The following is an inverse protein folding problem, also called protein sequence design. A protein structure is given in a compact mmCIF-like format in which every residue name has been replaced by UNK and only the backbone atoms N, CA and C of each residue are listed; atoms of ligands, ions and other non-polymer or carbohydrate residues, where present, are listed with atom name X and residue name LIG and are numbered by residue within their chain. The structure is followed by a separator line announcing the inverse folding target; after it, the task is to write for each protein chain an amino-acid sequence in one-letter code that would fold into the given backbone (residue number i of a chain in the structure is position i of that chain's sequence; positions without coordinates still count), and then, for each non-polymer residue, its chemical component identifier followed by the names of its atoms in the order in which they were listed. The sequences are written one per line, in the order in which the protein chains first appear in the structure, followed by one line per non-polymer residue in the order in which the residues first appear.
data_IF_769643809296
#
_entry.id   IF_769643809296
#
_cell.length_a   1.000
_cell.length_b   1.000
_cell.length_c   1.000
_cell.angle_alpha   90.00
_cell.angle_beta   90.00
_cell.angle_gamma   90.00
#
_symmetry.space_group_name_H-M   'P 1'
#
loop_
_entity.id
_entity.type
_entity.pdbx_description
1 polymer ?
#
# COMPACT_ATOMS: atom_id res chain seq x y z
N UNK A 1 10.45 -27.44 -25.82
CA UNK A 1 10.43 -25.64 -25.60
C UNK A 1 9.32 -25.72 -25.22
N UNK A 2 8.85 -25.58 -23.63
CA UNK A 2 7.82 -24.95 -22.99
C UNK A 2 8.14 -23.85 -22.15
N UNK A 3 8.28 -22.63 -23.37
CA UNK A 3 8.24 -20.91 -23.26
C UNK A 3 7.15 -20.85 -23.83
N UNK A 4 6.04 -21.34 -23.23
CA UNK A 4 4.51 -20.40 -23.73
C UNK A 4 4.82 -19.08 -23.34
N UNK A 5 5.34 -18.59 -24.83
CA UNK A 5 5.94 -17.33 -24.70
C UNK A 5 4.54 -16.17 -24.28
N UNK A 6 4.68 -15.35 -22.67
CA UNK A 6 3.36 -14.51 -22.68
C UNK A 6 2.95 -13.60 -23.42
N UNK A 7 1.98 -13.70 -24.30
CA UNK A 7 1.46 -12.44 -25.19
C UNK A 7 0.19 -11.89 -24.79
N UNK A 8 0.61 -10.83 -23.82
CA UNK A 8 -0.76 -10.07 -23.77
C UNK A 8 -1.24 -9.73 -25.19
N UNK A 9 -2.27 -9.92 -24.91
CA UNK A 9 -3.27 -9.58 -26.28
C UNK A 9 -4.89 -9.12 -26.28
N UNK A 10 -5.07 -8.84 -24.48
CA UNK A 10 -5.86 -8.55 -24.12
C UNK A 10 -5.72 -7.30 -23.00
N UNK A 11 -6.91 -6.91 -22.68
CA UNK A 11 -7.08 -5.78 -21.60
C UNK A 11 -6.32 -6.12 -20.25
N UNK A 12 -5.94 -5.58 -19.52
CA UNK A 12 -5.37 -5.65 -18.20
C UNK A 12 -6.39 -5.74 -17.72
N UNK A 13 -6.13 -7.11 -17.08
CA UNK A 13 -7.54 -7.69 -15.72
C UNK A 13 -7.05 -7.17 -14.57
N UNK A 14 -6.28 -6.20 -13.76
CA UNK A 14 -6.33 -5.81 -12.78
C UNK A 14 -6.48 -4.48 -12.63
N UNK A 15 -6.26 -3.90 -13.99
CA UNK A 15 -6.03 -1.96 -13.43
C UNK A 15 -7.23 -1.77 -14.78
N UNK A 16 -7.58 -0.58 -14.50
CA UNK A 16 -7.93 0.05 -15.41
C UNK A 16 -7.64 1.30 -16.28
N UNK A 17 -7.22 0.87 -17.64
CA UNK A 17 -6.19 1.84 -18.04
C UNK A 17 -6.94 3.20 -19.46
N UNK A 18 -7.46 4.11 -18.81
CA UNK A 18 -8.44 5.17 -19.03
C UNK A 18 -8.13 5.31 -20.61
N UNK A 19 -6.87 5.54 -21.15
CA UNK A 19 -6.18 6.35 -21.97
C UNK A 19 -5.07 5.31 -22.77
N UNK A 20 -5.29 4.30 -22.46
CA UNK A 20 -4.85 2.82 -23.20
C UNK A 20 -3.24 3.49 -23.61
N UNK A 21 -2.33 3.83 -22.50
CA UNK A 21 -0.97 4.17 -22.42
C UNK A 21 -0.30 3.25 -21.56
N UNK A 22 -1.22 2.66 -20.13
CA UNK A 22 -0.37 1.36 -19.90
C UNK A 22 -0.40 0.57 -19.69
N UNK A 23 -1.45 -0.06 -21.10
CA UNK A 23 -1.90 -1.27 -22.01
C UNK A 23 -0.66 -1.05 -23.35
N UNK A 24 -0.53 0.46 -24.09
CA UNK A 24 0.28 0.16 -24.81
C UNK A 24 2.00 -0.47 -24.01
N UNK A 25 2.53 0.28 -22.94
CA UNK A 25 3.31 -0.23 -22.09
C UNK A 25 3.70 -1.76 -21.84
N UNK A 26 2.42 -2.50 -21.57
CA UNK A 26 2.35 -3.69 -21.01
C UNK A 26 2.70 -4.65 -21.88
N UNK A 27 1.83 -4.42 -23.28
CA UNK A 27 2.26 -5.30 -24.65
C UNK A 27 3.11 -4.78 -25.43
N UNK A 28 4.20 -3.90 -24.88
CA UNK A 28 5.49 -3.56 -25.48
C UNK A 28 6.24 -4.84 -25.34
N UNK A 29 6.70 -5.30 -26.47
CA UNK A 29 7.99 -6.62 -26.65
C UNK A 29 9.11 -6.24 -25.67
N UNK A 30 9.42 -5.76 -25.51
CA UNK A 30 10.88 -5.74 -24.88
C UNK A 30 10.26 -5.38 -23.51
N UNK A 31 9.42 -5.06 -22.73
CA UNK A 31 8.81 -5.09 -21.61
C UNK A 31 8.53 -6.09 -21.19
N UNK A 32 7.85 -7.07 -21.64
CA UNK A 32 7.64 -8.40 -21.76
C UNK A 32 8.52 -9.65 -21.70
N UNK A 33 9.95 -8.88 -22.50
CA UNK A 33 11.22 -10.43 -21.96
C UNK A 33 11.99 -9.61 -21.24
N UNK A 34 11.86 -8.34 -20.51
CA UNK A 34 12.76 -8.06 -19.35
C UNK A 34 11.21 -8.72 -18.44
N UNK A 35 10.58 -9.02 -18.10
CA UNK A 35 9.37 -9.52 -16.90
C UNK A 35 10.06 -10.70 -16.64
N UNK A 36 10.09 -11.48 -18.12
CA UNK A 36 9.93 -12.79 -18.55
C UNK A 36 11.36 -13.54 -17.99
N UNK A 37 12.49 -12.55 -18.49
CA UNK A 37 13.84 -12.79 -18.21
C UNK A 37 14.10 -12.55 -16.01
N UNK A 38 13.33 -11.58 -16.33
CA UNK A 38 13.63 -11.31 -14.78
C UNK A 38 12.74 -12.51 -13.58
N UNK A 39 11.69 -13.01 -14.23
CA UNK A 39 11.11 -14.06 -13.53
C UNK A 39 11.53 -15.25 -13.40
N UNK A 40 12.31 -15.05 -14.43
CA UNK A 40 13.11 -17.04 -15.22
C UNK A 40 14.33 -16.62 -13.80
N UNK A 41 15.18 -15.55 -14.13
CA UNK A 41 16.17 -15.74 -13.14
C UNK A 41 15.84 -15.82 -11.83
N UNK A 42 14.51 -15.41 -11.13
CA UNK A 42 14.00 -15.66 -10.33
C UNK A 42 13.82 -17.09 -9.61
N UNK A 43 13.58 -17.45 -10.65
CA UNK A 43 12.96 -18.79 -10.88
C UNK A 43 11.30 -18.73 -10.65
N UNK A 44 10.70 -17.63 -10.31
CA UNK A 44 9.52 -17.40 -9.83
C UNK A 44 8.03 -18.36 -11.03
N UNK A 45 9.14 -18.23 -12.49
CA UNK A 45 8.26 -19.00 -12.94
C UNK A 45 7.91 -20.43 -12.93
N UNK A 46 8.62 -21.30 -12.13
CA UNK A 46 8.31 -22.65 -11.83
C UNK A 46 7.42 -22.86 -10.25
N UNK A 47 6.80 -21.82 -9.80
CA UNK A 47 6.02 -21.77 -8.65
C UNK A 47 4.17 -21.91 -9.40
N UNK A 48 3.45 -22.38 -8.77
CA UNK A 48 2.24 -23.30 -8.75
C UNK A 48 1.65 -21.53 -9.15
N UNK A 49 1.49 -20.78 -8.13
CA UNK A 49 0.89 -19.58 -8.35
C UNK A 49 0.81 -18.95 -9.08
N UNK A 50 2.38 -18.27 -9.29
CA UNK A 50 2.91 -18.23 -10.73
C UNK A 50 1.95 -18.29 -11.83
N UNK A 51 1.81 -19.88 -12.34
CA UNK A 51 1.38 -20.35 -13.53
C UNK A 51 -0.31 -20.45 -13.35
N UNK A 52 -0.85 -19.86 -12.21
CA UNK A 52 -2.38 -19.57 -12.12
C UNK A 52 -3.13 -18.87 -12.75
N UNK A 53 -1.50 -17.46 -12.05
CA UNK A 53 -2.10 -15.83 -12.06
C UNK A 53 -1.05 -15.18 -12.44
N UNK A 54 -0.31 -15.63 -14.03
CA UNK A 54 0.52 -15.44 -14.58
C UNK A 54 0.39 -14.07 -15.24
N UNK A 55 -0.73 -13.54 -15.86
CA UNK A 55 -1.27 -12.52 -16.49
C UNK A 55 -1.03 -11.20 -15.39
N UNK A 56 -1.87 -11.35 -14.69
CA UNK A 56 -1.76 -10.75 -13.14
C UNK A 56 -0.79 -10.50 -12.30
N UNK A 57 0.31 -11.24 -12.30
CA UNK A 57 1.45 -10.90 -12.07
C UNK A 57 2.11 -9.85 -12.92
N UNK A 58 2.50 -10.41 -14.34
CA UNK A 58 2.86 -9.76 -15.43
C UNK A 58 2.31 -8.30 -14.90
N UNK A 59 0.86 -8.17 -15.29
CA UNK A 59 0.71 -7.00 -14.90
C UNK A 59 0.75 -5.89 -13.92
N UNK A 60 1.35 -6.52 -12.81
CA UNK A 60 2.06 -5.97 -11.78
C UNK A 60 3.04 -5.59 -11.71
N UNK A 61 4.25 -6.58 -12.31
CA UNK A 61 5.48 -6.29 -12.61
C UNK A 61 5.84 -4.76 -13.98
N UNK A 62 4.74 -5.14 -14.74
CA UNK A 62 4.89 -3.99 -15.58
C UNK A 62 4.50 -2.52 -14.82
N UNK A 63 3.36 -2.41 -14.35
CA UNK A 63 2.97 -1.22 -13.44
C UNK A 63 4.01 -0.91 -12.28
N UNK A 64 4.75 -1.38 -11.77
CA UNK A 64 5.76 -1.40 -11.15
C UNK A 64 6.92 -0.63 -11.76
N UNK A 65 7.61 -1.29 -12.62
CA UNK A 65 8.41 -0.91 -13.86
C UNK A 65 7.22 0.70 -14.32
N UNK A 66 6.56 0.54 -14.68
CA UNK A 66 6.11 2.19 -15.11
C UNK A 66 5.62 3.13 -14.38
N UNK A 67 5.99 2.88 -12.91
CA UNK A 67 5.76 3.67 -11.76
C UNK A 67 7.32 4.34 -11.46
N UNK A 68 8.12 3.42 -11.55
CA UNK A 68 9.40 3.30 -10.79
C UNK A 68 10.74 3.88 -12.45
N UNK A 69 9.95 4.20 -13.41
CA UNK A 69 10.41 4.77 -14.47
C UNK A 69 10.05 6.28 -14.51
N UNK A 70 10.90 7.66 -13.72
CA UNK A 70 10.60 8.90 -14.41
C UNK A 70 10.62 9.69 -15.80
N UNK A 71 11.77 8.90 -16.24
CA UNK A 71 11.85 8.81 -17.28
C UNK A 71 11.03 8.80 -18.25
N UNK A 72 10.35 7.66 -18.31
CA UNK A 72 9.24 7.10 -19.38
C UNK A 72 8.00 7.57 -19.00
N UNK A 73 7.97 8.53 -17.99
CA UNK A 73 6.68 8.84 -17.66
C UNK A 73 6.68 10.03 -18.63
N UNK A 74 8.06 10.88 -18.86
CA UNK A 74 8.23 12.18 -19.58
C UNK A 74 8.07 11.60 -20.81
N UNK A 75 8.63 10.70 -20.92
CA UNK A 75 9.10 10.73 -22.23
C UNK A 75 7.16 9.71 -23.28
N UNK A 76 6.78 9.21 -22.59
CA UNK A 76 5.38 8.88 -22.97
C UNK A 76 4.39 9.95 -23.32
N UNK A 77 4.52 10.66 -21.96
CA UNK A 77 4.05 12.25 -22.16
C UNK A 77 4.18 13.18 -23.52
N UNK A 78 5.11 12.94 -23.93
CA UNK A 78 5.84 13.86 -24.97
C UNK A 78 5.81 13.28 -26.44
N UNK A 79 5.37 11.60 -26.34
CA UNK A 79 5.94 11.14 -28.39
C UNK A 79 4.45 10.51 -28.39
N UNK A 80 2.99 9.86 -27.83
CA UNK A 80 2.08 9.65 -27.92
C UNK A 80 2.70 7.98 -28.05
N UNK A 81 2.67 7.35 -27.05
CA UNK A 81 2.55 5.77 -26.91
C UNK A 81 3.67 4.90 -27.16
N UNK A 82 4.89 5.39 -27.35
CA UNK A 82 6.21 3.27 -27.25
C UNK A 82 6.88 4.28 -26.91
N UNK A 83 7.93 3.57 -25.72
CA UNK A 83 8.76 3.94 -24.91
C UNK A 83 10.17 4.09 -25.84
N UNK A 84 10.81 5.22 -25.83
CA UNK A 84 12.31 4.90 -27.00
C UNK A 84 12.92 3.73 -27.00
N UNK A 85 14.14 2.95 -27.23
CA UNK A 85 14.75 2.20 -26.82
C UNK A 85 16.03 2.43 -26.00
N UNK A 86 16.30 4.20 -25.96
CA UNK A 86 16.81 4.82 -24.81
C UNK A 86 16.30 4.39 -23.32
N UNK A 87 14.88 4.47 -23.15
CA UNK A 87 13.95 4.54 -22.24
C UNK A 87 14.21 2.81 -21.89
N UNK A 88 14.32 1.70 -22.88
CA UNK A 88 13.98 0.66 -22.85
C UNK A 88 15.06 0.31 -21.90
N UNK A 89 16.64 0.36 -22.45
CA UNK A 89 17.40 0.20 -21.94
C UNK A 89 17.76 0.11 -20.46
N UNK A 90 17.42 1.29 -20.20
CA UNK A 90 16.84 2.24 -18.88
C UNK A 90 16.61 1.51 -17.91
N UNK A 91 15.00 0.93 -18.20
CA UNK A 91 14.27 0.17 -17.77
C UNK A 91 15.31 -1.02 -17.32
N UNK A 92 15.56 -1.51 -18.47
CA UNK A 92 16.66 -3.07 -18.17
C UNK A 92 17.77 -3.04 -17.03
N UNK A 93 17.96 -2.02 -17.38
CA UNK A 93 19.14 -1.67 -16.24
C UNK A 93 18.85 -1.36 -14.84
N UNK A 94 17.94 -1.04 -14.49
CA UNK A 94 17.05 -1.11 -13.27
C UNK A 94 16.65 -1.87 -12.75
N UNK A 95 15.96 -2.58 -13.46
CA UNK A 95 14.91 -4.34 -13.41
C UNK A 95 15.60 -5.17 -12.72
N UNK A 96 17.52 -4.94 -13.61
CA UNK A 96 18.19 -6.28 -13.43
C UNK A 96 18.42 -6.59 -12.17
N UNK A 97 18.58 -5.39 -11.39
CA UNK A 97 19.45 -5.15 -9.68
C UNK A 97 18.23 -4.32 -9.18
N UNK A 98 17.16 -4.48 -9.34
CA UNK A 98 15.74 -3.95 -8.48
C UNK A 98 15.69 -5.52 -7.60
N UNK A 99 15.67 -5.34 -6.05
CA UNK A 99 14.56 -6.17 -5.71
C UNK A 99 13.16 -5.85 -5.55
N UNK A 100 12.51 -6.89 -5.45
CA UNK A 100 11.05 -6.46 -5.30
C UNK A 100 10.75 -5.95 -4.00
N UNK A 101 11.31 -5.73 -2.97
CA UNK A 101 11.43 -5.22 -1.82
C UNK A 101 9.86 -4.08 -1.55
N UNK A 102 10.04 -3.37 -2.87
CA UNK A 102 8.79 -2.12 -2.72
C UNK A 102 7.96 -2.45 -4.13
N UNK A 103 7.19 -2.49 -3.94
CA UNK A 103 5.80 -2.45 -5.17
C UNK A 103 5.25 -1.26 -5.64
N UNK A 104 5.03 -0.84 -6.27
CA UNK A 104 4.76 0.67 -6.41
C UNK A 104 3.44 0.59 -7.74
N UNK A 105 2.07 0.76 -7.29
CA UNK A 105 1.07 0.65 -7.56
C UNK A 105 0.10 1.65 -7.94
N UNK A 106 0.77 3.01 -7.54
CA UNK A 106 0.11 4.17 -7.33
C UNK A 106 -0.77 4.79 -8.74
N UNK A 107 -1.24 5.79 -8.27
CA UNK A 107 -2.19 6.22 -9.58
C UNK A 107 -3.13 5.78 -10.53
N UNK A 108 -3.35 4.34 -10.14
CA UNK A 108 -4.10 3.31 -11.29
C UNK A 108 -5.40 3.00 -10.76
N UNK A 109 -6.62 3.19 -10.89
CA UNK A 109 -8.03 1.98 -10.80
C UNK A 109 -7.69 0.64 -10.74
N UNK A 110 -7.93 0.23 -9.92
CA UNK A 110 -8.10 -1.18 -9.84
C UNK A 110 -9.49 -1.49 -10.30
N UNK A 111 -9.82 -2.53 -10.81
CA UNK A 111 -11.22 -3.47 -11.11
C UNK A 111 -11.63 -4.70 -9.95
N UNK A 112 -10.61 -5.13 -9.66
CA UNK A 112 -10.78 -5.66 -8.00
C UNK A 112 -9.31 -6.08 -7.16
N UNK A 113 -9.51 -6.07 -5.97
CA UNK A 113 -8.69 -6.63 -5.18
C UNK A 113 -7.52 -7.57 -5.58
N UNK A 114 -6.03 -7.98 -6.27
CA UNK A 114 -5.98 -9.10 -6.10
C UNK A 114 -5.12 -9.90 -5.48
N UNK A 115 -5.85 -9.90 -3.87
CA UNK A 115 -5.18 -10.95 -2.40
C UNK A 115 -4.46 -11.97 -2.96
N UNK A 116 -4.25 -12.55 -3.82
CA UNK A 116 -3.52 -14.09 -3.93
C UNK A 116 -2.46 -13.50 -4.70
N UNK A 117 -2.53 -12.35 -6.29
CA UNK A 117 -1.63 -12.01 -6.30
C UNK A 117 -0.41 -11.06 -5.47
N UNK A 118 -0.98 -10.48 -4.58
CA UNK A 118 -0.43 -9.36 -3.70
C UNK A 118 0.27 -10.44 -2.82
N UNK A 119 -0.20 -11.62 -2.04
CA UNK A 119 0.40 -12.56 -1.31
C UNK A 119 1.72 -13.20 -2.16
N UNK A 120 1.66 -13.65 -3.35
CA UNK A 120 2.39 -14.28 -4.36
C UNK A 120 4.26 -12.84 -3.76
N UNK A 121 3.58 -11.68 -3.87
CA UNK A 121 5.00 -10.73 -4.01
C UNK A 121 5.16 -10.63 -2.74
N UNK A 122 4.43 -11.21 -1.64
CA UNK A 122 4.81 -11.09 -0.40
C UNK A 122 6.02 -11.92 -0.01
N UNK A 123 5.42 -13.26 -0.14
CA UNK A 123 6.03 -14.57 0.01
C UNK A 123 6.62 -14.65 -0.49
N UNK A 124 6.83 -14.86 -1.89
CA UNK A 124 7.70 -15.14 -3.19
C UNK A 124 9.00 -14.14 -3.47
N UNK A 125 8.86 -12.62 -3.67
CA UNK A 125 9.34 -11.62 -4.14
C UNK A 125 10.10 -11.21 -2.86
N UNK A 126 9.71 -11.56 -1.68
CA UNK A 126 10.36 -10.25 -0.62
C UNK A 126 9.68 -9.42 -0.41
N UNK A 127 8.32 -9.26 -1.06
CA UNK A 127 7.90 -7.43 -0.44
C UNK A 127 7.71 -7.41 0.31
N UNK A 128 8.40 -6.04 1.37
CA UNK A 128 8.34 -5.22 2.17
C UNK A 128 7.03 -4.03 3.01
N UNK A 129 6.89 -3.49 1.35
CA UNK A 129 6.26 -2.17 1.00
C UNK A 129 5.19 -2.08 -0.38
N UNK A 130 4.35 -1.85 0.16
CA UNK A 130 3.38 -1.75 -0.88
C UNK A 130 2.65 -0.52 -1.09
N UNK A 131 2.86 0.74 -2.47
CA UNK A 131 2.03 1.85 -2.32
C UNK A 131 0.85 1.74 -3.35
N UNK A 132 -0.37 1.87 -2.52
CA UNK A 132 -1.41 2.18 -3.16
C UNK A 132 -1.93 3.26 -2.99
N UNK A 133 -1.22 4.45 -2.91
CA UNK A 133 -1.19 6.04 -3.10
C UNK A 133 -2.03 6.13 -4.46
N UNK A 134 -3.60 6.70 -4.29
CA UNK A 134 -4.31 7.23 -5.57
C UNK A 134 -4.91 5.81 -6.43
N UNK A 135 -5.00 4.88 -5.32
CA UNK A 135 -5.71 3.90 -5.94
C UNK A 135 -7.56 3.51 -4.93
N UNK A 136 -8.02 2.87 -5.61
CA UNK A 136 -9.61 2.17 -5.24
C UNK A 136 -9.12 0.92 -4.56
N UNK A 137 -7.91 0.44 -3.91
CA UNK A 137 -7.91 -0.52 -3.63
C UNK A 137 -8.85 -1.27 -2.20
N UNK A 138 -9.92 -2.41 -2.12
CA UNK A 138 -10.10 -2.68 -1.10
C UNK A 138 -9.24 -3.22 -0.13
N UNK A 139 -9.48 -2.17 1.26
CA UNK A 139 -8.35 -2.48 2.23
C UNK A 139 -8.72 -3.60 3.25
N UNK A 140 -10.23 -3.85 3.12
CA UNK A 140 -10.94 -4.92 4.14
C UNK A 140 -10.49 -5.98 3.19
N UNK A 141 -10.14 -6.35 1.99
CA UNK A 141 -10.00 -7.78 1.61
C UNK A 141 -8.15 -7.76 1.37
N UNK A 142 -7.51 -6.78 1.73
CA UNK A 142 -6.09 -7.16 2.54
C UNK A 142 -6.62 -7.40 3.40
N UNK A 143 -7.29 -7.68 4.45
CA UNK A 143 -7.04 -8.24 5.91
C UNK A 143 -7.25 -9.84 5.93
N UNK A 144 -7.81 -10.22 4.08
CA UNK A 144 -7.60 -11.50 3.97
C UNK A 144 -6.88 -12.55 3.75
N UNK A 145 -5.53 -11.83 3.23
CA UNK A 145 -4.20 -12.44 2.89
C UNK A 145 -3.30 -12.33 4.25
N UNK A 146 -2.55 -13.18 4.31
CA UNK A 146 -1.58 -13.07 5.72
C UNK A 146 -0.41 -12.52 4.23
N UNK A 147 -0.40 -11.29 5.08
CA UNK A 147 0.85 -10.20 4.08
C UNK A 147 1.73 -9.93 5.18
N UNK A 148 2.33 -11.01 5.70
CA UNK A 148 3.11 -11.14 7.20
C UNK A 148 4.62 -10.40 6.81
N UNK A 149 5.12 -9.94 5.39
CA UNK A 149 6.94 -8.91 5.53
C UNK A 149 6.24 -8.00 5.14
N UNK A 150 5.11 -7.58 5.36
CA UNK A 150 4.81 -5.85 4.64
C UNK A 150 4.93 -5.42 6.29
N UNK A 151 6.28 -4.58 5.98
CA UNK A 151 6.62 -2.99 6.79
C UNK A 151 6.28 -1.89 6.65
N UNK A 152 6.08 -1.61 5.63
CA UNK A 152 5.91 -0.21 4.86
C UNK A 152 3.93 -0.28 3.90
N UNK A 153 3.25 0.68 4.39
CA UNK A 153 1.52 0.28 3.67
C UNK A 153 1.65 1.90 3.12
N UNK A 154 1.41 2.47 1.97
CA UNK A 154 1.18 3.70 1.59
C UNK A 154 -0.43 3.53 1.24
N UNK A 155 -1.07 4.38 1.99
CA UNK A 155 -2.46 4.58 1.16
C UNK A 155 -3.15 5.74 1.52
N UNK A 156 -1.87 6.96 0.61
CA UNK A 156 -2.23 8.03 0.87
C UNK A 156 -3.14 8.18 -1.00
N UNK A 157 -3.75 9.26 -0.65
CA UNK A 157 -4.95 10.33 -1.35
C UNK A 157 -5.58 8.80 -2.25
N UNK A 158 -6.34 8.14 -1.41
CA UNK A 158 -7.17 7.01 -1.19
C UNK A 158 -8.78 7.72 -0.87
N UNK A 159 -9.37 8.54 -0.78
CA UNK A 159 -10.53 9.65 -0.31
C UNK A 159 -11.02 8.96 1.26
N UNK A 160 -10.30 8.29 2.11
CA UNK A 160 -10.46 7.35 2.88
C UNK A 160 -11.15 8.61 4.22
N UNK A 161 -12.48 8.38 4.22
CA UNK A 161 -13.57 8.96 5.13
C UNK A 161 -13.22 8.79 6.78
N UNK A 162 -12.65 7.51 7.02
CA UNK A 162 -12.41 6.88 8.25
C UNK A 162 -11.27 6.13 8.38
N UNK A 163 -10.55 5.96 9.66
CA UNK A 163 -9.08 4.96 9.87
C UNK A 163 -9.68 3.50 9.94
N UNK A 164 -8.55 3.39 8.51
CA UNK A 164 -8.91 2.03 8.42
C UNK A 164 -8.14 0.41 9.31
N UNK A 165 -9.04 -0.67 9.10
CA UNK A 165 -8.58 -1.35 10.40
C UNK A 165 -7.32 -2.47 9.34
N UNK A 166 -6.44 -2.54 9.51
CA UNK A 166 -5.54 -3.05 9.34
C UNK A 166 -4.72 -4.34 10.24
N UNK A 167 -5.54 -5.19 10.90
CA UNK A 167 -4.95 -5.80 11.87
C UNK A 167 -4.34 -7.24 11.67
N UNK A 168 -4.45 -7.74 10.11
CA UNK A 168 -3.57 -8.41 9.52
C UNK A 168 -2.18 -8.45 9.69
N UNK A 169 -1.56 -6.83 9.36
CA UNK A 169 -0.98 -6.78 8.89
C UNK A 169 0.65 -6.39 10.61
N UNK A 170 0.68 -7.63 10.74
CA UNK A 170 1.53 -7.65 12.47
C UNK A 170 2.85 -7.63 12.28
N UNK A 171 3.49 -6.84 11.22
CA UNK A 171 4.55 -6.47 11.16
C UNK A 171 4.81 -4.98 10.13
N UNK A 172 3.44 -4.63 10.16
CA UNK A 172 3.47 -3.61 10.19
C UNK A 172 4.25 -2.12 10.78
N UNK A 173 4.85 -1.21 10.39
CA UNK A 173 5.89 0.03 10.92
C UNK A 173 5.45 1.13 10.65
N UNK A 174 5.13 1.62 8.94
CA UNK A 174 4.99 2.57 9.23
C UNK A 174 3.88 2.53 7.87
N UNK A 175 2.85 3.39 8.01
CA UNK A 175 1.47 3.91 7.76
C UNK A 175 1.69 5.37 6.93
N UNK A 176 1.48 5.13 5.95
CA UNK A 176 1.08 6.55 5.22
C UNK A 176 -0.57 6.76 4.70
N UNK A 177 -1.61 7.55 5.13
CA UNK A 177 -2.41 8.04 5.13
C UNK A 177 -2.72 9.54 4.63
N UNK A 178 -1.87 10.03 4.04
CA UNK A 178 -1.74 11.57 3.72
C UNK A 178 -2.70 11.85 2.54
N UNK A 179 -3.50 13.16 2.74
CA UNK A 179 -4.05 13.69 1.74
C UNK A 179 -5.49 12.53 1.71
N UNK A 180 -5.97 12.22 2.75
CA UNK A 180 -7.52 11.66 2.72
C UNK A 180 -8.47 12.75 3.15
N UNK A 181 -9.82 12.02 3.65
CA UNK A 181 -10.76 12.77 4.51
C UNK A 181 -11.57 12.10 5.72
N UNK A 182 -9.74 11.94 6.65
CA UNK A 182 -9.97 11.38 7.50
C UNK A 182 -10.40 12.04 8.68
N UNK A 183 -11.81 12.29 9.33
CA UNK A 183 -12.18 13.47 10.36
C UNK A 183 -11.78 13.05 11.87
N UNK A 184 -11.64 11.90 12.30
CA UNK A 184 -11.66 11.21 13.29
C UNK A 184 -10.71 9.86 13.02
N UNK A 185 -9.55 10.09 14.40
CA UNK A 185 -9.06 8.85 15.00
C UNK A 185 -9.33 8.01 16.14
N UNK A 186 -10.41 7.37 15.73
CA UNK A 186 -10.75 6.64 16.20
C UNK A 186 -10.66 4.89 16.26
N UNK A 187 -10.10 3.61 17.67
CA UNK A 187 -10.10 2.61 17.41
C UNK A 187 -11.01 1.47 16.47
N UNK A 188 -12.57 2.45 16.75
CA UNK A 188 -13.98 1.04 16.54
C UNK A 188 -13.63 -0.01 15.78
N UNK A 189 -13.02 0.27 14.74
CA UNK A 189 -12.68 -0.80 13.70
C UNK A 189 -11.89 -1.62 14.00
N UNK A 190 -10.72 -1.59 15.35
CA UNK A 190 -9.85 -2.62 16.02
C UNK A 190 -11.03 -3.25 16.93
N UNK A 191 -11.85 -2.84 17.42
CA UNK A 191 -12.62 -3.69 18.31
C UNK A 191 -13.61 -4.58 17.99
N UNK A 192 -12.77 -5.98 19.02
CA UNK A 192 -13.67 -7.24 18.28
C UNK A 192 -14.56 -7.48 19.54
N UNK A 193 -15.94 -7.23 19.39
CA UNK A 193 -16.78 -7.28 20.20
C UNK A 193 -17.19 -8.92 20.63
N UNK A 194 -17.18 -9.84 20.03
CA UNK A 194 -17.18 -11.35 20.25
C UNK A 194 -15.98 -11.71 21.11
N UNK A 195 -14.65 -10.88 21.45
CA UNK A 195 -13.62 -10.88 22.06
C UNK A 195 -13.63 -10.03 23.64
N UNK A 196 -14.92 -9.13 23.13
CA UNK A 196 -14.37 -7.92 23.89
C UNK A 196 -13.05 -7.43 23.77
N UNK A 197 -12.24 -7.44 22.99
CA UNK A 197 -10.83 -6.77 23.11
C UNK A 197 -10.68 -5.89 21.91
N UNK A 198 -9.46 -5.01 22.00
CA UNK A 198 -8.70 -4.83 20.35
C UNK A 198 -8.13 -5.36 20.01
N UNK A 199 -8.15 -5.39 18.83
CA UNK A 199 -7.06 -5.74 17.60
C UNK A 199 -5.82 -5.01 17.77
N UNK A 200 -4.26 -5.78 17.71
CA UNK A 200 -3.41 -4.84 17.86
C UNK A 200 -2.75 -5.05 16.86
N UNK A 201 -1.44 -3.72 16.91
CA UNK A 201 -0.61 -3.37 15.77
C UNK A 201 0.75 -3.08 16.55
N UNK A 202 0.71 -4.29 16.82
CA UNK A 202 2.57 -3.87 17.98
C UNK A 202 3.61 -3.50 17.46
N UNK A 203 4.02 -3.37 15.94
CA UNK A 203 5.36 -3.19 15.74
C UNK A 203 4.90 -2.00 14.89
N UNK A 204 4.14 -1.34 15.04
CA UNK A 204 3.74 0.12 14.03
C UNK A 204 4.51 1.23 15.05
N UNK A 205 5.56 1.65 14.22
CA UNK A 205 6.41 2.64 14.83
C UNK A 205 5.85 4.48 13.94
N UNK A 206 5.35 4.16 13.09
CA UNK A 206 5.12 5.67 12.67
C UNK A 206 3.15 5.35 12.03
N UNK A 207 2.42 6.61 11.83
CA UNK A 207 1.21 6.96 10.92
C UNK A 207 1.40 7.71 10.35
N UNK A 208 1.30 7.99 9.43
CA UNK A 208 1.41 9.82 8.70
C UNK A 208 -0.19 9.69 8.30
N UNK A 209 -0.85 10.94 8.74
CA UNK A 209 -2.25 11.69 8.50
C UNK A 209 -2.13 13.18 8.05
N UNK A 210 -1.05 13.28 7.57
CA UNK A 210 -0.84 14.80 6.82
C UNK A 210 -1.92 15.02 6.21
N UNK A 211 -2.26 16.26 5.69
CA UNK A 211 -3.54 16.86 4.72
C UNK A 211 -4.95 16.26 5.11
N UNK A 212 -4.85 14.95 5.98
CA UNK A 212 -6.36 15.17 6.49
C UNK A 212 -7.26 16.10 7.27
N UNK A 213 -8.63 16.10 7.63
CA UNK A 213 -9.22 17.40 8.22
C UNK A 213 -9.25 16.64 9.75
N UNK A 214 -8.66 15.76 10.20
CA UNK A 214 -8.50 15.30 11.63
C UNK A 214 -9.12 16.01 12.76
N UNK A 215 -10.29 16.00 12.95
CA UNK A 215 -10.21 17.00 14.24
C UNK A 215 -10.63 16.37 15.38
N UNK A 216 -11.18 15.35 15.29
CA UNK A 216 -10.71 14.28 17.08
C UNK A 216 -9.79 13.06 16.95
N UNK A 217 -8.89 12.46 18.11
CA UNK A 217 -9.03 11.56 18.29
C UNK A 217 -8.87 10.57 19.54
N UNK A 218 -9.68 9.53 19.30
CA UNK A 218 -10.03 8.82 20.74
C UNK A 218 -9.00 8.24 21.40
N UNK A 219 -9.01 8.01 22.95
CA UNK A 219 -7.17 7.96 23.42
C UNK A 219 -7.05 6.39 23.36
N UNK A 220 -8.45 5.61 23.04
CA UNK A 220 -8.62 4.35 23.42
C UNK A 220 -7.45 3.73 22.25
N UNK A 221 -7.16 4.77 21.22
CA UNK A 221 -6.13 4.07 20.03
C UNK A 221 -5.03 3.66 20.53
N UNK A 222 -4.46 3.77 21.87
CA UNK A 222 -3.76 3.34 22.88
C UNK A 222 -3.41 1.80 22.82
N UNK A 223 -4.88 1.22 23.09
CA UNK A 223 -5.15 -0.16 22.87
C UNK A 223 -5.00 -1.15 21.73
N UNK A 224 -4.68 -0.42 20.30
CA UNK A 224 -4.81 -0.56 19.22
C UNK A 224 -2.69 -0.78 18.80
N UNK A 225 -2.60 0.67 19.47
CA UNK A 225 -0.71 0.58 19.35
C UNK A 225 0.12 0.50 20.25
N UNK A 226 0.25 -0.44 20.94
CA UNK A 226 0.68 -1.06 22.03
C UNK A 226 1.93 -0.41 22.17
N UNK A 227 2.68 0.07 21.72
CA UNK A 227 4.27 -0.07 21.87
C UNK A 227 4.81 1.11 22.84
N UNK A 228 3.63 2.30 22.64
CA UNK A 228 3.80 3.29 23.10
C UNK A 228 4.79 4.26 22.59
N UNK A 229 5.32 3.76 21.87
CA UNK A 229 6.81 4.30 21.00
C UNK A 229 5.85 5.24 19.33
N UNK A 230 4.87 4.46 18.87
CA UNK A 230 4.31 4.74 17.75
C UNK A 230 4.16 5.76 17.47
N UNK A 231 4.47 6.75 16.92
CA UNK A 231 4.83 8.34 16.06
C UNK A 231 3.97 8.32 15.64
N UNK A 232 2.63 9.66 15.77
CA UNK A 232 1.50 10.10 14.73
C UNK A 232 1.60 11.50 14.38
N UNK A 233 1.83 11.73 12.78
CA UNK A 233 2.00 13.11 12.43
C UNK A 233 1.09 13.68 11.80
N UNK A 234 0.66 14.45 12.26
CA UNK A 234 -0.70 15.06 12.19
C UNK A 234 -0.38 16.63 11.61
N UNK A 235 -0.86 17.34 10.26
CA UNK A 235 -0.14 18.41 9.39
C UNK A 235 0.86 19.12 10.65
N UNK A 236 0.55 20.37 11.18
CA UNK A 236 1.98 21.00 12.37
C UNK A 236 2.09 20.25 13.92
N UNK A 237 1.73 19.21 13.74
CA UNK A 237 1.81 18.76 15.12
C UNK A 237 2.37 17.23 14.96
N UNK A 238 3.66 16.87 15.71
CA UNK A 238 3.43 15.27 16.37
C UNK A 238 3.20 14.95 17.51
N UNK A 239 3.55 13.96 17.74
CA UNK A 239 3.29 13.23 19.13
C UNK A 239 3.53 11.74 19.07
N UNK A 240 3.93 11.09 20.69
CA UNK A 240 3.93 9.41 20.45
C UNK A 240 2.38 9.53 20.79
N UNK A 241 1.77 7.77 20.36
CA UNK A 241 0.60 6.81 20.95
C UNK A 241 1.02 6.80 22.10
N UNK A 242 0.77 7.80 23.31
CA UNK A 242 0.51 7.83 24.76
C UNK A 242 -0.71 9.04 25.11
N UNK A 243 -1.23 8.41 25.84
CA UNK A 243 -1.90 9.74 26.69
C UNK A 243 -1.85 11.18 27.30
N UNK A 244 -0.35 11.00 27.60
CA UNK A 244 0.31 12.07 28.27
C UNK A 244 1.01 12.84 27.47
N UNK A 245 1.35 12.53 26.10
CA UNK A 245 1.95 12.88 25.04
C UNK A 245 0.99 13.76 23.92
N UNK A 246 -0.08 12.56 23.73
CA UNK A 246 -1.41 13.47 23.13
C UNK A 246 -2.13 14.66 23.68
N UNK A 247 -2.20 14.63 25.26
CA UNK A 247 -2.68 15.56 26.12
C UNK A 247 -2.16 17.08 25.76
N UNK A 248 -0.46 16.65 25.65
CA UNK A 248 0.14 17.71 25.77
C UNK A 248 0.78 18.54 24.03
N UNK A 249 0.78 17.47 23.28
CA UNK A 249 1.15 18.21 21.92
C UNK A 249 -0.38 18.47 21.35
N UNK A 250 -1.34 18.14 21.83
CA UNK A 250 -2.81 18.46 21.19
C UNK A 250 -3.40 19.75 22.00
N UNK A 251 -2.87 20.06 23.11
CA UNK A 251 -3.27 21.51 24.03
C UNK A 251 -3.72 22.71 23.71
N UNK A 252 -2.92 22.70 22.41
CA UNK A 252 -2.78 24.33 21.88
C UNK A 252 -3.52 24.43 20.18
N UNK A 253 -3.95 22.86 19.81
CA UNK A 253 -4.57 22.87 19.00
C UNK A 253 -6.26 22.63 18.60
N UNK A 254 -7.09 22.89 17.78
CA UNK A 254 -8.40 22.49 17.47
C UNK A 254 -8.92 20.94 17.33
N UNK A 255 -7.99 20.04 17.68
CA UNK A 255 -7.85 18.64 17.59
C UNK A 255 -9.02 18.20 18.95
N UNK A 256 -10.45 17.80 18.77
CA UNK A 256 -10.11 17.36 20.55
C UNK A 256 -9.81 15.79 20.96
N UNK A 257 -9.69 15.61 21.73
CA UNK A 257 -9.44 14.70 22.88
C UNK A 257 -10.72 14.04 23.14
N UNK A 258 -10.73 12.94 22.87
CA UNK A 258 -11.91 12.01 23.75
C UNK A 258 -11.67 11.10 24.80
N UNK A 259 -11.35 11.49 25.54
CA UNK A 259 -11.56 10.63 26.72
C UNK A 259 -12.83 9.63 27.23
N UNK A 260 -12.70 8.70 27.08
CA UNK A 260 -14.18 7.92 27.65
C UNK A 260 -13.81 8.38 29.03
N UNK A 261 -15.36 8.55 29.92
CA UNK A 261 -15.38 8.88 31.28
C UNK A 261 -14.76 7.91 31.82
N UNK A 262 -13.62 8.01 32.53
CA UNK A 262 -13.37 7.21 33.83
C UNK A 262 -13.60 8.16 35.11
N UNK A 263 -13.89 9.50 34.60
CA UNK A 263 -14.44 10.30 35.39
C UNK A 263 -16.28 10.18 36.45
N UNK A 264 -16.72 9.17 35.72
CA UNK A 264 -17.86 8.96 37.06
C UNK A 264 -17.84 7.68 37.99
N UNK A 265 -16.40 7.26 38.53
CA UNK A 265 -16.12 6.45 39.02
C UNK A 265 -15.32 6.79 40.45
N UNK A 266 -14.72 8.52 40.25
CA UNK A 266 -13.81 9.36 41.29
C UNK A 266 -15.07 9.99 41.80
N UNK A 267 -16.31 9.93 41.31
CA UNK A 267 -17.04 10.87 42.34
C UNK A 267 -18.35 10.23 42.92
N UNK A 268 -18.38 9.30 43.25
CA UNK A 268 -19.26 8.36 44.32
C UNK A 268 -18.71 8.19 45.46
#
# INVERSE_FOLDING_TARGET
NPLSSFHPKTEPKIFIDENDVFMAFLNHLKVIDIINRRLQNSKLINLKDYQEYQDEIHEIFALHMYNTCLQLQSDLDKYNDTPTDETIRELECNMLNYDFKKVMMHGFKMRYTPVRVLKFFNDECGTECFDFSKTNINIDMLNSANLNNIEELDLSEMELTQFPCLSSFKNLRHLYLDHNMIVAFEPGNYFDEETGAYRTMPRLEEISLLWNSTSSIDVEITKVFISGTTKICLNETEFYCTCDSMKKSLKDTHIKLSLKQEDELMAG
#
